data_IF_044061352895
#
_entry.id   IF_044061352895
#
_cell.length_a   1.000
_cell.length_b   1.000
_cell.length_c   1.000
_cell.angle_alpha   90.00
_cell.angle_beta   90.00
_cell.angle_gamma   90.00
#
_symmetry.space_group_name_H-M   'P 1'
#
loop_
_entity.id
_entity.type
_entity.pdbx_description
1 polymer ?
#
# COMPACT_ATOMS: atom_id res chain seq x y z
N UNK A 1 4.00 2.07 26.53
CA UNK A 1 5.04 1.42 25.28
C UNK A 1 4.71 0.52 24.00
N UNK A 2 4.35 1.63 23.06
CA UNK A 2 4.14 1.05 21.73
C UNK A 2 5.37 -0.09 21.06
N UNK A 3 5.12 -1.30 21.31
CA UNK A 3 6.16 -1.85 20.46
C UNK A 3 6.11 -1.18 18.77
N UNK A 4 6.89 -0.23 18.98
CA UNK A 4 7.62 -0.01 17.61
C UNK A 4 8.29 -1.39 16.62
N UNK A 5 7.97 -2.05 15.91
CA UNK A 5 8.34 -3.01 15.33
C UNK A 5 9.34 -3.03 14.49
N UNK A 6 9.78 -1.85 14.60
CA UNK A 6 10.18 -1.13 12.75
C UNK A 6 9.58 -1.11 11.54
N UNK A 7 8.25 -0.74 11.75
CA UNK A 7 7.50 -1.09 10.75
C UNK A 7 7.20 0.54 10.22
N UNK A 8 7.04 1.04 9.00
CA UNK A 8 6.20 1.53 8.25
C UNK A 8 5.36 2.19 7.23
N UNK A 9 4.66 2.45 7.26
CA UNK A 9 3.86 2.90 6.06
C UNK A 9 4.46 4.15 4.66
N UNK A 10 5.02 3.84 3.58
CA UNK A 10 5.65 4.27 2.92
C UNK A 10 4.64 4.69 1.62
N UNK A 11 4.31 6.09 1.13
CA UNK A 11 3.40 6.03 0.39
C UNK A 11 4.69 6.99 -0.68
N UNK A 12 4.42 6.23 -2.35
CA UNK A 12 5.03 6.89 -3.45
C UNK A 12 4.41 7.35 -4.24
N UNK A 13 4.71 8.93 -4.68
CA UNK A 13 3.73 9.47 -5.54
C UNK A 13 2.45 9.70 -5.14
N UNK A 14 1.92 10.76 -5.79
CA UNK A 14 0.62 11.35 -5.36
C UNK A 14 -0.48 10.44 -5.23
N UNK A 15 -0.72 9.61 -5.25
CA UNK A 15 -1.69 8.71 -4.98
C UNK A 15 -1.47 7.76 -3.84
N UNK A 16 -0.11 7.20 -3.90
CA UNK A 16 0.40 6.47 -2.67
C UNK A 16 0.35 7.39 -1.24
N UNK A 17 0.91 8.97 -1.85
CA UNK A 17 0.86 9.46 -0.80
C UNK A 17 -0.89 10.04 0.30
N UNK A 18 -1.72 10.60 -1.25
CA UNK A 18 -3.08 10.31 -0.39
C UNK A 18 -3.29 8.64 0.45
N UNK A 19 -3.27 7.96 -0.37
CA UNK A 19 -3.51 6.73 0.43
C UNK A 19 -2.99 5.98 1.72
N UNK A 20 -1.51 6.76 1.60
CA UNK A 20 -0.98 6.61 2.88
C UNK A 20 -1.52 7.80 4.31
N UNK A 21 -2.13 8.86 3.85
CA UNK A 21 -2.70 10.55 5.00
C UNK A 21 -3.96 9.43 4.69
N UNK A 22 -4.96 9.02 4.10
CA UNK A 22 -5.71 8.66 4.56
C UNK A 22 -5.61 7.11 5.30
N UNK A 23 -4.92 6.42 5.56
CA UNK A 23 -4.77 5.21 6.27
C UNK A 23 -4.02 5.90 7.54
N UNK A 24 -3.44 7.05 7.90
CA UNK A 24 -2.85 8.00 8.98
C UNK A 24 -3.76 8.33 9.61
N UNK A 25 -5.20 9.01 8.28
CA UNK A 25 -6.09 9.70 9.90
C UNK A 25 -7.36 8.74 10.48
N UNK A 26 -7.12 7.21 10.25
CA UNK A 26 -7.35 6.24 10.25
C UNK A 26 -7.08 5.95 12.08
N UNK A 27 -5.95 5.40 11.49
CA UNK A 27 -5.18 4.87 12.57
C UNK A 27 -4.41 6.11 13.97
N UNK A 28 -4.01 7.21 13.60
CA UNK A 28 -3.54 8.18 14.56
C UNK A 28 -1.91 7.91 14.42
N UNK A 29 -1.38 9.02 15.45
CA UNK A 29 -0.05 8.77 15.70
C UNK A 29 0.70 7.96 15.52
N UNK A 30 -0.04 6.46 16.62
CA UNK A 30 0.65 5.20 16.24
C UNK A 30 0.98 4.56 14.86
N UNK A 31 0.98 4.65 14.05
CA UNK A 31 1.35 4.22 12.33
C UNK A 31 2.49 5.42 12.25
N UNK A 32 3.68 5.01 12.03
CA UNK A 32 4.78 5.68 11.03
C UNK A 32 4.66 5.51 9.52
N UNK A 33 4.32 6.85 8.88
CA UNK A 33 3.97 7.19 7.98
C UNK A 33 5.20 7.95 7.40
N UNK A 34 5.72 7.94 6.17
CA UNK A 34 6.41 9.12 4.87
C UNK A 34 5.59 8.60 3.81
N UNK A 35 5.61 10.25 3.34
CA UNK A 35 4.90 10.02 1.66
C UNK A 35 6.25 10.33 0.82
N UNK A 36 6.79 9.85 -0.14
CA UNK A 36 7.71 10.30 -1.26
C UNK A 36 7.12 10.60 -2.46
N UNK A 37 7.67 11.91 -2.72
CA UNK A 37 6.80 12.27 -3.96
C UNK A 37 8.35 13.14 -4.25
N UNK A 38 8.50 13.62 -6.07
CA UNK A 38 9.14 15.01 -6.46
C UNK A 38 8.33 15.58 -7.12
N UNK A 39 6.64 15.96 -6.42
CA UNK A 39 6.25 16.93 -6.89
C UNK A 39 5.52 17.48 -5.17
N UNK A 40 6.23 18.62 -4.75
CA UNK A 40 6.09 19.31 -3.93
C UNK A 40 4.73 19.53 -3.50
N UNK A 41 3.63 19.77 -4.87
CA UNK A 41 2.07 20.37 -4.22
C UNK A 41 1.39 18.55 -3.81
N UNK A 42 2.04 17.73 -4.25
CA UNK A 42 1.53 16.27 -3.92
C UNK A 42 1.80 16.70 -2.46
N UNK A 43 3.25 16.36 -2.29
CA UNK A 43 3.26 16.80 -0.66
C UNK A 43 2.32 17.04 -0.01
N UNK A 44 2.08 18.30 -0.09
CA UNK A 44 0.87 19.57 0.39
C UNK A 44 0.30 19.23 0.65
N UNK A 45 -0.93 18.24 -0.18
CA UNK A 45 -1.88 17.70 -0.24
C UNK A 45 -2.49 16.70 0.48
N UNK A 46 -1.40 16.05 0.74
CA UNK A 46 -1.34 14.88 1.34
C UNK A 46 -1.54 15.12 3.31
N UNK A 47 -2.64 16.02 3.24
CA UNK A 47 -2.81 16.40 4.78
C UNK A 47 -2.43 15.32 6.20
N UNK A 48 -1.69 15.65 7.25
CA UNK A 48 -1.01 15.20 8.41
C UNK A 48 -0.11 13.96 8.13
N UNK A 49 0.14 13.70 6.66
CA UNK A 49 1.47 12.52 5.82
C UNK A 49 2.62 13.70 5.95
N UNK A 50 3.59 13.19 6.64
CA UNK A 50 5.14 13.68 6.51
C UNK A 50 5.34 13.56 5.02
N UNK A 51 6.27 14.22 4.41
CA UNK A 51 6.65 14.23 3.39
C UNK A 51 8.00 14.67 2.94
N UNK A 52 8.95 13.79 2.14
CA UNK A 52 9.82 13.64 1.93
C UNK A 52 9.86 14.41 0.59
N UNK A 53 10.46 15.17 0.08
CA UNK A 53 10.89 15.69 -1.41
C UNK A 53 11.48 14.76 -2.23
N UNK A 54 11.75 14.15 -3.21
CA UNK A 54 12.26 13.73 -3.81
C UNK A 54 13.45 14.42 -4.83
N UNK A 55 14.57 14.21 -5.01
CA UNK A 55 15.31 14.73 -6.41
C UNK A 55 15.48 16.09 -6.27
N UNK A 56 15.57 16.54 -5.48
CA UNK A 56 16.08 17.76 -4.48
C UNK A 56 16.20 18.82 -5.44
N UNK A 57 17.69 19.28 -6.15
CA UNK A 57 17.90 20.01 -7.06
C UNK A 57 18.00 19.96 -8.66
N UNK A 58 17.55 18.28 -8.96
CA UNK A 58 17.04 18.02 -9.94
C UNK A 58 15.85 18.95 -10.67
N UNK A 59 15.07 18.28 -9.69
CA UNK A 59 13.38 18.96 -9.83
C UNK A 59 12.64 20.13 -9.24
N UNK A 60 13.23 20.89 -8.23
CA UNK A 60 13.14 21.58 -7.65
C UNK A 60 11.47 21.57 -7.55
N UNK A 61 10.83 20.52 -6.97
CA UNK A 61 9.88 20.13 -6.62
C UNK A 61 8.44 20.32 -7.49
N UNK A 62 9.31 20.23 -8.92
CA UNK A 62 8.05 20.37 -9.85
C UNK A 62 7.79 19.33 -10.37
N UNK A 63 7.35 18.02 -10.01
CA UNK A 63 7.57 16.62 -10.46
C UNK A 63 8.36 15.99 -11.78
N UNK A 64 7.86 14.58 -11.82
CA UNK A 64 8.89 14.15 -13.01
C UNK A 64 7.98 14.65 -14.61
N UNK A 65 7.00 15.00 -14.54
CA UNK A 65 6.02 15.29 -16.20
C UNK A 65 5.82 13.84 -16.66
N UNK A 66 5.58 12.49 -15.81
CA UNK A 66 5.33 11.56 -16.19
C UNK A 66 6.35 10.76 -16.49
N UNK A 67 7.58 10.88 -16.13
CA UNK A 67 8.79 10.22 -17.15
C UNK A 67 9.24 9.63 -15.86
N UNK A 68 9.66 8.20 -15.51
CA UNK A 68 9.75 7.21 -14.80
C UNK A 68 11.41 6.96 -14.55
N UNK A 69 12.17 7.84 -15.84
CA UNK A 69 13.63 7.71 -15.39
C UNK A 69 14.12 9.01 -14.75
N UNK A 70 13.33 10.08 -14.64
CA UNK A 70 13.19 11.21 -13.88
C UNK A 70 12.91 10.75 -12.27
N UNK A 71 11.80 9.95 -12.12
CA UNK A 71 11.51 9.17 -10.79
C UNK A 71 12.29 8.52 -10.30
N UNK A 72 13.12 7.67 -10.90
CA UNK A 72 14.27 6.98 -10.57
C UNK A 72 15.66 7.65 -10.22
N UNK A 73 15.86 8.08 -10.97
CA UNK A 73 17.32 9.13 -10.54
C UNK A 73 16.56 9.95 -9.68
N UNK A 74 15.65 10.56 -9.16
CA UNK A 74 15.25 11.48 -7.66
C UNK A 74 14.90 10.41 -6.72
N UNK A 75 14.63 9.46 -6.76
CA UNK A 75 14.97 8.47 -5.48
C UNK A 75 16.28 7.87 -5.18
N UNK A 76 17.40 7.69 -6.28
CA UNK A 76 18.52 7.74 -6.40
C UNK A 76 19.31 9.13 -5.41
N UNK A 77 19.33 9.72 -6.18
CA UNK A 77 19.90 11.41 -5.59
C UNK A 77 19.40 11.37 -4.01
N UNK A 78 18.05 10.70 -3.51
CA UNK A 78 17.31 11.03 -2.03
C UNK A 78 17.59 9.74 -1.05
N UNK A 79 18.40 8.87 -1.90
CA UNK A 79 18.55 7.35 -1.18
C UNK A 79 19.31 7.48 0.12
N UNK A 80 20.99 8.69 0.84
CA UNK A 80 20.95 8.83 1.38
C UNK A 80 20.63 9.66 3.07
N UNK A 81 19.78 10.23 2.58
CA UNK A 81 18.33 10.96 3.28
C UNK A 81 17.54 9.98 3.77
N UNK A 82 16.81 8.64 2.40
CA UNK A 82 15.93 7.81 2.82
C UNK A 82 16.48 7.11 3.98
N UNK A 83 18.09 6.52 3.88
CA UNK A 83 18.28 5.89 4.77
C UNK A 83 18.35 6.27 6.18
N UNK A 84 18.34 7.34 6.55
CA UNK A 84 18.48 8.08 7.70
C UNK A 84 17.02 7.59 8.08
N UNK A 85 16.06 8.33 7.45
CA UNK A 85 14.71 8.58 7.95
C UNK A 85 13.87 6.77 7.85
N UNK A 86 14.70 5.73 7.61
CA UNK A 86 14.32 4.57 7.52
C UNK A 86 14.95 3.11 8.77
N UNK A 87 15.95 4.61 9.33
CA UNK A 87 16.69 3.61 10.53
C UNK A 87 15.91 2.99 11.28
N UNK A 88 16.48 1.55 11.51
CA UNK A 88 15.33 1.07 12.68
C UNK A 88 14.39 0.08 12.12
N UNK A 89 14.26 0.10 10.53
CA UNK A 89 12.85 0.09 9.72
C UNK A 89 12.83 -1.71 9.88
N UNK A 90 12.68 -2.42 9.87
CA UNK A 90 12.39 -3.90 9.29
C UNK A 90 11.72 -4.46 8.76
N UNK A 91 10.35 -3.60 8.13
CA UNK A 91 8.85 -4.40 7.85
C UNK A 91 8.57 -2.30 7.04
N UNK A 92 8.55 -2.62 5.78
CA UNK A 92 8.13 -1.52 4.83
C UNK A 92 6.80 -2.01 4.35
N UNK A 93 5.82 -1.33 4.44
CA UNK A 93 4.40 -1.97 3.42
C UNK A 93 4.46 -0.39 2.51
N UNK A 94 4.59 -0.65 1.08
CA UNK A 94 4.83 0.59 0.24
C UNK A 94 3.47 0.46 -0.23
N UNK A 95 2.71 1.47 -0.65
CA UNK A 95 1.97 1.88 -1.46
C UNK A 95 2.13 3.17 -2.47
N UNK A 96 2.01 2.76 -3.79
CA UNK A 96 1.97 3.12 -5.06
C UNK A 96 1.16 3.51 -6.00
N UNK A 97 0.56 4.75 -6.67
CA UNK A 97 0.07 4.64 -8.04
C UNK A 97 0.67 4.20 -9.34
N UNK A 98 0.61 3.22 -9.59
CA UNK A 98 1.34 3.06 -11.10
C UNK A 98 1.22 3.98 -12.30
N UNK A 99 1.42 3.97 -12.83
CA UNK A 99 0.95 5.39 -14.21
C UNK A 99 1.27 6.86 -14.77
N UNK A 100 2.39 6.88 -13.40
CA UNK A 100 2.84 8.21 -13.33
C UNK A 100 4.32 8.05 -13.06
N UNK A 101 5.25 9.11 -13.55
CA UNK A 101 6.50 9.40 -13.24
C UNK A 101 7.38 9.14 -12.09
N UNK A 102 6.74 9.23 -10.70
CA UNK A 102 6.73 8.95 -9.45
C UNK A 102 6.66 7.98 -8.96
N UNK A 103 5.67 7.56 -9.44
CA UNK A 103 5.16 6.04 -8.34
C UNK A 103 5.58 5.31 -9.53
N UNK A 104 5.87 5.09 -11.25
CA UNK A 104 6.37 3.81 -11.99
C UNK A 104 8.25 3.82 -11.94
N UNK A 105 8.87 5.46 -11.63
CA UNK A 105 10.25 5.43 -11.50
C UNK A 105 10.76 4.99 -9.98
N UNK A 106 10.30 5.66 -8.97
CA UNK A 106 11.19 5.78 -8.04
C UNK A 106 10.56 4.73 -6.93
N UNK A 107 9.30 3.80 -7.22
CA UNK A 107 9.29 2.50 -6.36
C UNK A 107 9.47 1.83 -6.45
N UNK A 108 10.19 0.72 -8.01
CA UNK A 108 11.18 0.45 -7.92
C UNK A 108 12.54 0.34 -7.36
N UNK A 109 13.08 1.34 -7.57
CA UNK A 109 14.38 2.24 -6.91
C UNK A 109 14.31 1.78 -5.36
N UNK A 110 13.25 2.31 -5.30
CA UNK A 110 13.04 2.30 -3.43
C UNK A 110 12.87 0.74 -3.16
N UNK A 111 12.38 0.13 -3.45
CA UNK A 111 11.98 -1.10 -3.14
C UNK A 111 13.93 -2.32 -3.51
N UNK A 112 14.53 -1.98 -4.37
CA UNK A 112 15.87 -2.11 -4.56
C UNK A 112 16.54 -1.77 -3.19
N UNK A 113 16.52 -0.23 -3.05
CA UNK A 113 17.18 0.10 -1.51
C UNK A 113 16.54 0.01 -0.33
N UNK A 114 15.65 -0.60 -0.23
CA UNK A 114 15.09 -1.36 0.98
C UNK A 114 15.53 -2.84 1.23
N UNK A 115 15.63 -3.43 -0.31
CA UNK A 115 16.11 -5.06 -0.06
C UNK A 115 17.54 -4.97 0.06
N UNK A 116 18.53 -4.06 -0.39
CA UNK A 116 19.91 -3.83 0.01
C UNK A 116 20.03 -3.82 1.41
N UNK A 117 19.28 -2.94 1.91
CA UNK A 117 18.81 -2.61 3.82
C UNK A 117 17.99 -3.82 4.35
N UNK A 118 18.11 -5.21 3.79
CA UNK A 118 17.57 -5.65 4.70
C UNK A 118 16.33 -6.02 5.04
N UNK A 119 15.15 -5.04 4.60
CA UNK A 119 13.84 -4.55 4.92
C UNK A 119 12.96 -5.06 4.27
N UNK A 120 12.31 -6.34 5.07
CA UNK A 120 11.01 -6.89 4.40
C UNK A 120 10.13 -6.10 4.00
N UNK A 121 9.55 -6.37 2.55
CA UNK A 121 8.90 -5.37 1.62
C UNK A 121 7.51 -6.03 1.44
N UNK A 122 6.11 -5.10 1.55
CA UNK A 122 4.71 -5.26 1.29
C UNK A 122 4.38 -4.17 0.29
N UNK A 123 4.38 -4.36 -1.11
CA UNK A 123 4.29 -3.11 -1.89
C UNK A 123 2.71 -3.60 -2.17
N UNK A 124 1.88 -2.64 -2.33
CA UNK A 124 0.60 -2.82 -3.04
C UNK A 124 0.79 -1.37 -4.18
N UNK A 125 0.52 -1.84 -5.33
CA UNK A 125 0.48 -1.14 -6.71
C UNK A 125 -0.51 -1.21 -7.25
N UNK A 126 -1.36 0.61 -7.22
CA UNK A 126 -2.62 0.62 -7.64
C UNK A 126 -2.22 0.64 -9.33
N UNK A 127 -3.22 -0.02 -9.67
CA UNK A 127 -3.42 0.35 -11.42
C UNK A 127 -4.18 1.39 -11.67
N UNK A 128 -3.92 2.17 -12.59
CA UNK A 128 -4.96 3.23 -13.09
C UNK A 128 -6.06 2.76 -13.41
N UNK A 129 -7.22 3.73 -13.40
CA UNK A 129 -8.20 3.16 -13.54
C UNK A 129 -8.39 3.17 -15.00
N UNK A 130 -9.40 2.36 -16.06
CA UNK A 130 -9.83 1.85 -17.10
C UNK A 130 -9.91 3.26 -18.21
N UNK A 131 -10.51 4.32 -17.21
CA UNK A 131 -10.31 5.44 -18.32
C UNK A 131 -9.81 6.24 -18.50
N UNK A 132 -8.45 6.46 -17.49
CA UNK A 132 -7.62 6.85 -17.78
C UNK A 132 -6.78 6.67 -18.99
N UNK A 133 -5.94 7.81 -19.58
CA UNK A 133 -5.06 7.93 -20.62
C UNK A 133 -4.21 6.16 -20.71
N UNK A 134 -4.42 5.20 -22.32
CA UNK A 134 -3.84 4.11 -22.19
C UNK A 134 -2.36 4.28 -22.09
N UNK A 135 -1.87 5.48 -22.40
CA UNK A 135 -0.61 5.66 -22.14
C UNK A 135 0.01 5.07 -20.82
N UNK A 136 -0.73 5.66 -19.43
CA UNK A 136 -0.73 5.25 -17.54
C UNK A 136 -0.56 3.90 -17.89
N UNK A 137 -1.97 3.27 -18.08
CA UNK A 137 -1.93 1.69 -18.22
C UNK A 137 -0.58 0.72 -18.42
N UNK A 138 -0.15 1.28 -20.05
CA UNK A 138 1.16 1.17 -20.45
C UNK A 138 2.35 1.37 -19.55
N UNK A 139 2.59 2.40 -19.20
CA UNK A 139 3.47 2.92 -18.16
C UNK A 139 3.73 1.66 -16.96
N UNK A 140 2.35 1.28 -16.37
CA UNK A 140 2.21 0.91 -14.99
C UNK A 140 2.69 -0.74 -15.44
N UNK A 141 2.03 -1.05 -16.67
CA UNK A 141 2.52 -2.77 -17.15
C UNK A 141 3.89 -2.53 -17.21
N UNK A 142 4.80 -1.88 -17.51
CA UNK A 142 6.31 -1.95 -18.00
C UNK A 142 6.56 -1.62 -16.65
N UNK A 143 6.39 -1.27 -15.34
CA UNK A 143 6.86 -0.85 -13.87
C UNK A 143 6.35 -2.07 -13.29
N UNK A 144 5.40 -3.04 -13.43
CA UNK A 144 5.18 -4.33 -12.59
C UNK A 144 6.35 -5.16 -12.33
N UNK A 145 6.97 -5.63 -13.79
CA UNK A 145 8.00 -6.39 -13.40
C UNK A 145 9.11 -6.21 -12.61
N UNK A 146 9.29 -4.92 -12.60
CA UNK A 146 9.95 -4.19 -12.04
C UNK A 146 9.89 -4.08 -10.02
N UNK A 147 9.02 -3.97 -10.02
CA UNK A 147 8.16 -4.33 -8.33
C UNK A 147 8.26 -5.85 -8.03
N UNK A 148 7.62 -6.60 -8.95
CA UNK A 148 7.95 -8.07 -8.27
C UNK A 148 9.78 -8.86 -8.20
N UNK A 149 10.56 -7.71 -9.17
CA UNK A 149 11.99 -8.17 -8.98
C UNK A 149 12.42 -7.65 -7.52
N UNK A 150 12.32 -6.87 -7.22
CA UNK A 150 12.43 -5.98 -5.94
C UNK A 150 11.72 -6.20 -4.45
N UNK A 151 10.43 -6.17 -4.53
CA UNK A 151 9.66 -6.28 -3.46
C UNK A 151 9.80 -8.14 -2.97
N UNK A 152 9.55 -8.49 -2.00
CA UNK A 152 9.42 -9.48 -1.12
C UNK A 152 8.00 -9.95 -1.34
N UNK A 153 7.06 -9.37 -1.45
CA UNK A 153 5.41 -9.40 -1.82
C UNK A 153 5.02 -8.74 -2.97
N UNK A 154 3.96 -8.32 -4.01
CA UNK A 154 3.67 -7.18 -4.39
C UNK A 154 2.24 -7.40 -4.64
N UNK A 155 1.17 -7.10 -3.92
CA UNK A 155 -0.21 -6.69 -4.48
C UNK A 155 -0.65 -5.65 -5.55
N UNK A 156 -1.16 -6.00 -6.17
CA UNK A 156 -1.64 -5.39 -7.19
C UNK A 156 -3.18 -5.54 -7.16
N UNK A 157 -3.36 -3.72 -7.37
CA UNK A 157 -4.58 -3.22 -6.94
C UNK A 157 -5.60 -2.77 -8.07
N UNK A 158 -6.30 -2.99 -8.91
CA UNK A 158 -7.01 -2.46 -9.79
C UNK A 158 -7.85 -1.71 -9.21
N UNK A 159 -7.81 0.18 -9.46
CA UNK A 159 -8.84 0.59 -8.70
C UNK A 159 -9.91 0.76 -9.14
N UNK A 160 -10.41 0.32 -10.25
CA UNK A 160 -11.50 -0.30 -10.33
C UNK A 160 -12.76 -0.75 -9.85
N UNK A 161 -11.53 -2.18 -9.37
CA UNK A 161 -12.20 -2.96 -8.29
C UNK A 161 -12.68 -2.09 -7.24
N UNK A 162 -12.31 -1.32 -6.62
CA UNK A 162 -12.22 0.02 -5.52
C UNK A 162 -13.38 0.37 -6.01
N UNK A 163 -13.41 1.04 -6.78
CA UNK A 163 -14.41 2.17 -7.39
C UNK A 163 -15.62 1.54 -7.19
N UNK A 164 -15.54 -0.20 -7.75
CA UNK A 164 -17.28 -0.82 -7.85
C UNK A 164 -17.44 -1.09 -6.37
N UNK A 165 -16.74 -1.49 -5.50
CA UNK A 165 -16.72 -1.79 -3.91
C UNK A 165 -17.57 -0.22 -3.75
N UNK A 166 -17.05 0.66 -3.93
CA UNK A 166 -17.32 2.15 -3.07
C UNK A 166 -19.22 2.67 -3.45
N UNK A 167 -19.47 1.77 -3.87
CA UNK A 167 -20.89 2.06 -4.71
C UNK A 167 -20.88 3.02 -5.51
N UNK A 168 -19.64 3.74 -6.48
CA UNK A 168 -19.41 4.84 -6.69
C UNK A 168 -19.94 5.62 -8.36
N UNK A 169 -20.51 4.49 -8.77
CA UNK A 169 -21.18 4.42 -10.36
C UNK A 169 -21.99 5.94 -10.92
N UNK A 170 -22.34 6.68 -9.66
CA UNK A 170 -23.04 7.84 -10.17
C UNK A 170 -22.19 8.83 -9.41
N UNK A 171 -21.02 9.00 -8.64
CA UNK A 171 -20.43 9.74 -8.08
C UNK A 171 -19.25 10.84 -8.99
N UNK A 172 -19.13 12.20 -8.85
CA UNK A 172 -18.39 12.87 -9.49
C UNK A 172 -16.16 11.91 -9.29
N UNK A 173 -16.36 11.92 -10.45
CA UNK A 173 -14.73 11.13 -10.23
C UNK A 173 -13.53 11.52 -9.32
N UNK A 174 -13.54 12.60 -8.75
CA UNK A 174 -12.71 13.38 -7.90
C UNK A 174 -13.22 12.49 -6.04
N UNK A 175 -14.65 12.19 -6.45
CA UNK A 175 -15.55 11.69 -4.90
C UNK A 175 -15.26 10.82 -5.17
N UNK A 176 -15.01 9.73 -6.12
CA UNK A 176 -14.74 8.25 -6.31
C UNK A 176 -14.06 8.29 -6.18
N UNK A 177 -12.77 8.91 -6.73
CA UNK A 177 -11.18 8.77 -6.43
C UNK A 177 -10.54 8.70 -4.84
N UNK A 178 -11.41 9.65 -4.11
CA UNK A 178 -10.98 9.79 -2.95
C UNK A 178 -11.36 8.59 -1.73
N UNK A 179 -12.51 8.64 -2.08
CA UNK A 179 -13.64 7.20 -1.45
C UNK A 179 -12.72 6.00 -1.55
N UNK A 180 -12.23 5.39 -2.88
CA UNK A 180 -11.37 4.02 -2.98
C UNK A 180 -10.05 4.38 -2.10
N UNK A 181 -9.17 5.41 -2.31
CA UNK A 181 -8.05 5.83 -1.43
C UNK A 181 -8.50 5.51 0.13
N UNK A 182 -9.77 6.20 0.20
CA UNK A 182 -10.19 6.23 2.15
C UNK A 182 -10.53 4.58 2.06
N UNK A 183 -11.00 3.60 1.55
CA UNK A 183 -11.56 2.24 1.75
C UNK A 183 -10.11 1.67 1.65
N UNK A 184 -8.79 1.99 0.77
CA UNK A 184 -8.40 0.97 0.84
C UNK A 184 -7.47 1.57 1.96
N UNK A 185 -7.15 2.64 2.53
CA UNK A 185 -6.42 3.27 3.82
C UNK A 185 -6.91 2.39 4.87
N UNK A 186 -8.51 2.70 4.96
CA UNK A 186 -9.15 1.40 5.94
C UNK A 186 -8.91 -0.15 5.73
N UNK A 187 -8.65 -0.74 4.68
CA UNK A 187 -7.96 -1.64 4.70
C UNK A 187 -6.40 -2.01 5.38
N UNK A 188 -5.61 -1.19 5.03
CA UNK A 188 -4.22 -0.80 5.65
C UNK A 188 -4.49 -1.16 7.28
N UNK A 189 -5.54 0.10 7.42
CA UNK A 189 -5.44 0.50 8.89
C UNK A 189 -5.95 -0.86 9.81
N UNK A 190 -7.04 -1.39 9.33
CA UNK A 190 -7.28 -3.31 10.00
C UNK A 190 -5.72 -4.38 9.92
N UNK A 191 -5.01 -4.01 8.81
CA UNK A 191 -3.90 -4.45 8.83
C UNK A 191 -2.74 -4.27 9.99
N UNK A 192 -3.12 -3.01 9.69
CA UNK A 192 -1.69 -2.34 11.20
C UNK A 192 -2.23 -2.46 12.45
N UNK A 193 -3.55 -2.31 12.78
CA UNK A 193 -4.21 -2.93 14.23
C UNK A 193 -3.85 -4.58 14.13
N UNK A 194 -4.22 -5.55 13.49
CA UNK A 194 -3.54 -6.99 13.90
C UNK A 194 -2.05 -6.63 14.09
N UNK A 195 -1.38 -6.16 13.98
CA UNK A 195 0.06 -6.52 13.36
C UNK A 195 0.83 -5.70 14.87
N UNK A 196 0.38 -4.30 15.35
CA UNK A 196 0.62 -3.22 16.20
C UNK A 196 -0.27 -4.20 17.53
N UNK A 197 -1.57 -4.19 17.64
CA UNK A 197 -2.14 -4.16 19.21
C UNK A 197 -1.87 -5.67 19.44
N UNK A 198 -2.37 -5.40 20.91
CA UNK A 198 -2.15 -6.87 21.34
C UNK A 198 -4.27 -6.94 21.31
N UNK A 199 -4.16 -8.69 20.53
CA UNK A 199 -4.94 -9.42 20.24
C UNK A 199 -5.21 -10.95 21.67
N UNK A 200 -6.11 -11.38 21.36
CA UNK A 200 -6.29 -12.75 22.15
C UNK A 200 -5.28 -13.80 21.88
N UNK A 201 -5.67 -14.09 20.36
CA UNK A 201 -4.19 -14.44 19.55
C UNK A 201 -3.31 -13.37 18.91
N UNK A 202 -1.82 -13.68 19.71
CA UNK A 202 -1.14 -12.66 19.12
C UNK A 202 -0.25 -13.38 17.82
N UNK A 203 -0.16 -12.08 16.90
CA UNK A 203 0.05 -12.21 15.38
C UNK A 203 2.16 -11.96 16.27
N UNK A 204 2.14 -12.76 15.01
CA UNK A 204 3.98 -12.89 15.41
C UNK A 204 4.39 -12.19 14.58
N UNK A 205 5.32 -11.22 14.14
CA UNK A 205 6.07 -10.22 13.24
C UNK A 205 6.66 -11.17 12.22
N UNK A 206 7.96 -12.19 13.20
CA UNK A 206 8.44 -12.97 12.65
C UNK A 206 7.81 -13.95 11.85
N UNK A 207 6.57 -14.37 11.81
CA UNK A 207 6.39 -14.81 11.34
C UNK A 207 5.82 -14.22 9.35
N UNK A 208 4.78 -13.14 10.14
CA UNK A 208 4.77 -12.49 8.86
C UNK A 208 5.93 -12.48 7.99
N UNK A 209 6.69 -11.82 8.81
CA UNK A 209 8.16 -11.53 7.54
C UNK A 209 8.74 -13.07 7.01
N UNK A 210 8.16 -14.33 7.46
CA UNK A 210 8.33 -15.20 6.84
C UNK A 210 7.73 -15.64 5.62
N UNK A 211 6.14 -15.54 5.95
CA UNK A 211 5.21 -15.58 4.37
C UNK A 211 5.43 -14.37 3.63
N UNK A 212 6.07 -13.10 3.80
CA UNK A 212 5.97 -12.27 2.76
C UNK A 212 7.26 -12.82 2.59
N UNK A 213 8.50 -12.87 3.11
CA UNK A 213 10.29 -13.58 2.18
C UNK A 213 9.77 -14.91 1.17
N UNK A 214 8.41 -15.27 1.02
CA UNK A 214 8.17 -16.94 0.04
C UNK A 214 8.28 -15.93 -1.30
N UNK A 215 8.03 -14.78 -1.62
CA UNK A 215 8.30 -13.77 -2.73
C UNK A 215 7.33 -14.08 -3.65
N UNK A 216 6.15 -13.01 -4.07
CA UNK A 216 5.86 -13.28 -5.36
C UNK A 216 4.30 -11.92 -4.81
N UNK A 217 2.89 -12.66 -5.75
CA UNK A 217 2.07 -11.89 -5.83
C UNK A 217 1.59 -12.35 -4.83
N UNK A 218 0.55 -10.91 -4.09
CA UNK A 218 -0.18 -11.99 -3.31
C UNK A 218 -1.75 -11.27 -3.19
N UNK A 219 -2.97 -11.35 -2.76
CA UNK A 219 -4.43 -10.71 -2.80
C UNK A 219 -4.03 -10.23 -1.66
N UNK A 220 -4.78 -8.91 -1.52
CA UNK A 220 -4.90 -8.32 -0.26
C UNK A 220 -6.85 -8.22 -0.11
N UNK A 221 -7.32 -9.16 0.61
CA UNK A 221 -8.70 -8.93 0.89
C UNK A 221 -9.70 -8.29 2.27
N UNK A 222 -10.17 -7.65 2.03
CA UNK A 222 -11.22 -6.89 3.78
C UNK A 222 -12.35 -7.31 3.43
N UNK A 223 -13.22 -7.47 4.37
CA UNK A 223 -14.67 -7.27 4.39
C UNK A 223 -15.04 -6.83 6.21
N UNK A 224 -16.20 -6.33 5.96
CA UNK A 224 -16.77 -5.83 7.33
C UNK A 224 -17.96 -6.38 7.62
N UNK A 225 -18.90 -6.42 8.31
CA UNK A 225 -20.09 -6.92 8.87
C UNK A 225 -20.43 -6.17 9.95
N UNK A 226 -22.10 -6.26 10.12
CA UNK A 226 -22.95 -6.26 10.94
C UNK A 226 -24.04 -7.15 11.48
N UNK A 227 -24.11 -6.78 12.63
CA UNK A 227 -25.32 -7.84 13.38
C UNK A 227 -25.19 -9.26 13.99
N UNK A 228 -26.39 -9.69 14.01
CA UNK A 228 -25.87 -11.20 14.40
C UNK A 228 -25.39 -12.23 13.34
N UNK A 229 -25.49 -12.11 11.99
CA UNK A 229 -24.70 -13.22 11.34
C UNK A 229 -23.40 -12.52 10.63
N UNK A 230 -23.27 -11.55 11.19
CA UNK A 230 -21.89 -10.89 10.48
C UNK A 230 -20.10 -11.38 9.97
N UNK A 231 -19.90 -12.52 11.00
CA UNK A 231 -19.06 -13.53 10.95
C UNK A 231 -19.17 -14.35 9.59
N UNK A 232 -20.43 -14.82 9.02
CA UNK A 232 -21.12 -15.71 8.24
C UNK A 232 -20.67 -14.78 6.96
N UNK A 233 -21.33 -13.39 6.97
CA UNK A 233 -21.52 -12.12 5.89
C UNK A 233 -20.20 -11.96 5.78
N UNK A 234 -19.17 -11.40 6.55
CA UNK A 234 -18.02 -11.36 6.31
C UNK A 234 -17.16 -12.67 5.59
N UNK A 235 -17.29 -14.08 6.01
CA UNK A 235 -16.75 -15.01 5.47
C UNK A 235 -17.21 -14.81 3.80
N UNK A 236 -18.50 -14.62 3.58
CA UNK A 236 -19.17 -15.27 2.48
C UNK A 236 -18.58 -14.04 1.42
N UNK A 237 -18.53 -12.75 1.96
CA UNK A 237 -17.99 -11.80 1.32
C UNK A 237 -16.34 -11.64 0.98
N UNK A 238 -15.86 -12.08 1.99
CA UNK A 238 -14.58 -12.47 1.53
C UNK A 238 -13.99 -13.77 0.63
N UNK A 239 -14.91 -14.57 0.40
CA UNK A 239 -14.81 -15.59 -0.60
C UNK A 239 -15.64 -15.48 -1.60
N UNK A 240 -16.52 -14.07 -1.99
CA UNK A 240 -16.99 -13.76 -3.26
C UNK A 240 -15.88 -13.12 -3.70
N UNK A 241 -14.81 -12.08 -3.14
CA UNK A 241 -13.76 -11.13 -3.46
C UNK A 241 -12.81 -12.44 -4.07
N UNK A 242 -12.53 -13.33 -3.65
CA UNK A 242 -11.40 -14.56 -3.59
C UNK A 242 -11.40 -15.19 -4.98
N UNK A 243 -12.88 -14.90 -5.35
CA UNK A 243 -13.69 -15.87 -6.10
C UNK A 243 -13.03 -17.15 -6.65
N UNK A 244 -12.92 -17.82 -7.70
CA UNK A 244 -12.73 -19.51 -7.88
C UNK A 244 -11.07 -19.78 -7.74
N UNK A 245 -10.62 -20.57 -7.04
CA UNK A 245 -9.40 -20.66 -6.90
C UNK A 245 -8.51 -21.51 -8.00
N UNK A 246 -7.65 -20.39 -8.34
CA UNK A 246 -6.66 -20.90 -9.48
C UNK A 246 -6.05 -22.32 -9.30
N UNK A 247 -6.15 -22.96 -9.95
CA UNK A 247 -5.57 -24.52 -9.72
C UNK A 247 -4.06 -24.57 -9.75
N UNK A 248 -4.05 -23.60 -11.11
CA UNK A 248 -2.68 -23.48 -11.81
C UNK A 248 -1.75 -22.87 -10.46
N UNK A 249 -2.23 -22.09 -10.33
CA UNK A 249 -1.40 -21.04 -8.98
C UNK A 249 -2.48 -21.09 -7.47
N UNK A 250 -1.65 -22.11 -6.65
CA UNK A 250 -2.39 -22.38 -5.39
C UNK A 250 -1.94 -21.41 -4.85
N UNK A 251 -2.36 -20.25 -3.50
CA UNK A 251 -1.94 -20.10 -2.63
C UNK A 251 -0.78 -20.82 -1.83
N UNK A 252 0.45 -20.41 -1.61
CA UNK A 252 0.95 -20.99 -0.97
C UNK A 252 1.40 -20.32 1.06
N UNK A 253 0.61 -19.59 1.00
CA UNK A 253 0.63 -18.81 2.50
C UNK A 253 -0.72 -18.74 2.25
N UNK A 254 -1.53 -17.88 3.79
CA UNK A 254 -2.82 -17.44 3.74
C UNK A 254 -2.17 -16.71 5.28
N UNK A 255 -2.42 -15.40 5.79
CA UNK A 255 -2.62 -14.68 6.83
C UNK A 255 -3.61 -13.68 6.83
N UNK A 256 -4.32 -14.58 7.70
CA UNK A 256 -6.20 -14.25 8.52
C UNK A 256 -6.24 -13.38 9.43
N UNK A 257 -6.58 -12.26 9.21
CA UNK A 257 -6.82 -11.11 10.66
C UNK A 257 -8.27 -11.26 10.89
N UNK A 258 -8.54 -11.25 12.26
CA UNK A 258 -10.27 -11.09 12.57
C UNK A 258 -9.72 -9.91 13.61
N UNK A 259 -10.67 -8.68 13.03
CA UNK A 259 -11.21 -7.88 14.12
C UNK A 259 -12.25 -8.02 14.45
N UNK A 260 -13.03 -8.16 15.88
CA UNK A 260 -14.51 -8.41 16.35
C UNK A 260 -14.38 -7.49 17.72
N UNK A 261 -15.70 -7.26 18.09
CA UNK A 261 -16.01 -7.04 19.00
C UNK A 261 -16.22 -7.84 20.49
N UNK A 262 -15.62 -7.83 21.53
CA UNK A 262 -15.66 -8.95 22.64
C UNK A 262 -17.02 -9.99 22.43
N UNK A 263 -17.76 -9.77 22.19
CA UNK A 263 -18.74 -10.64 21.78
C UNK A 263 -18.65 -11.85 20.75
N UNK A 264 -17.80 -11.75 20.40
CA UNK A 264 -17.35 -12.62 19.13
C UNK A 264 -17.22 -13.94 19.61
N UNK A 265 -18.26 -14.82 19.90
CA UNK A 265 -18.21 -16.56 20.14
C UNK A 265 -17.43 -17.62 18.98
N UNK A 266 -16.15 -18.03 19.58
CA UNK A 266 -15.54 -19.25 19.12
C UNK A 266 -17.02 -20.32 18.92
N UNK A 267 -17.26 -20.74 18.31
CA UNK A 267 -17.85 -22.11 18.14
C UNK A 267 -17.58 -23.15 17.74
#
# INVERSE_FOLDING_TARGET
MNADYGMVLLGVGGGGCQVAAAALRLFGDSLRALGLDTDQHAIGSAEGLRGMLLGGPRLEGMGTGGDPVKGRLAMQDSAELLKRELDGVRIAVVVTALGGGTGGGATPELLRLLRQAEVTTLCFALLPFAFEPAGRRRAAERALPQLDENADTVVVVPQDDLWKRAGADTAALAVAAQEACRQFGHGLTLLWRLLLMPGFIRFDPARLRAVLSSRGRARFLTSEAVGPDRAQEAAESLLAQAGKPDAAAPARACVLGILAADDLRLA
#
